data_IF_169488157761
#
_entry.id   IF_169488157761
#
_cell.length_a   1.000
_cell.length_b   1.000
_cell.length_c   1.000
_cell.angle_alpha   90.00
_cell.angle_beta   90.00
_cell.angle_gamma   90.00
#
_symmetry.space_group_name_H-M   'P 1'
#
loop_
_entity.id
_entity.type
_entity.pdbx_description
1 polymer ?
#
# COMPACT_ATOMS: atom_id res chain seq x y z
N UNK A 1 49.93 -26.89 31.50
CA UNK A 1 48.71 -26.31 31.47
C UNK A 1 48.84 -25.23 30.48
N UNK A 2 47.66 -25.42 29.92
CA UNK A 2 47.63 -24.74 28.42
C UNK A 2 46.06 -23.87 29.23
N UNK A 3 46.07 -22.41 29.35
CA UNK A 3 45.25 -21.40 29.40
C UNK A 3 44.47 -20.86 28.20
N UNK A 4 43.30 -21.79 28.65
CA UNK A 4 41.95 -21.74 27.09
C UNK A 4 41.29 -20.31 27.68
N UNK A 5 41.63 -19.56 26.36
CA UNK A 5 41.35 -18.46 26.45
C UNK A 5 39.75 -18.01 25.98
N UNK A 6 38.69 -17.32 27.06
CA UNK A 6 37.82 -16.96 27.22
C UNK A 6 37.72 -16.21 25.82
N UNK A 7 36.99 -16.66 25.04
CA UNK A 7 36.55 -16.09 23.60
C UNK A 7 35.39 -15.54 24.22
N UNK A 8 35.15 -14.11 24.41
CA UNK A 8 34.09 -13.23 24.57
C UNK A 8 33.24 -13.13 23.45
N UNK A 9 32.12 -14.43 23.34
CA UNK A 9 31.41 -13.72 21.93
C UNK A 9 30.86 -12.49 22.39
N UNK A 10 31.56 -11.50 21.66
CA UNK A 10 30.23 -9.85 21.28
C UNK A 10 28.91 -10.37 21.55
N UNK A 11 28.58 -9.91 22.56
CA UNK A 11 26.71 -9.68 22.36
C UNK A 11 26.88 -9.40 20.84
N UNK A 12 26.12 -9.91 19.90
CA UNK A 12 25.63 -9.87 18.42
C UNK A 12 24.51 -8.43 18.56
N UNK A 13 24.77 -6.73 18.18
CA UNK A 13 24.06 -5.50 18.28
C UNK A 13 22.64 -6.06 17.32
N UNK A 14 21.50 -5.68 18.63
CA UNK A 14 20.37 -6.30 17.74
C UNK A 14 19.94 -4.96 16.83
N UNK A 15 19.32 -4.85 15.74
CA UNK A 15 19.04 -4.74 15.08
C UNK A 15 18.08 -3.53 15.40
N UNK A 16 17.49 -2.58 15.58
CA UNK A 16 16.43 -1.29 15.93
C UNK A 16 15.67 -1.05 14.60
N UNK A 17 14.34 -1.08 14.29
CA UNK A 17 13.34 -0.75 13.17
C UNK A 17 12.81 0.10 14.00
N UNK A 18 12.39 1.06 13.55
CA UNK A 18 11.44 2.50 13.71
C UNK A 18 9.78 2.14 12.57
N UNK A 19 9.20 1.58 12.69
CA UNK A 19 8.17 2.30 11.93
C UNK A 19 7.36 3.28 12.08
N UNK A 20 7.23 4.39 10.96
CA UNK A 20 6.64 5.48 11.57
C UNK A 20 5.56 5.00 10.32
N UNK A 21 4.17 5.16 11.15
CA UNK A 21 3.11 4.90 10.10
C UNK A 21 2.18 6.49 10.59
N UNK A 22 2.24 7.06 9.17
CA UNK A 22 2.27 8.32 8.65
C UNK A 22 0.34 8.52 8.24
N UNK A 23 -0.10 7.23 8.02
CA UNK A 23 -1.41 7.22 7.50
C UNK A 23 -2.81 7.96 8.43
N UNK A 24 -4.06 9.03 8.25
CA UNK A 24 -4.98 9.41 9.06
C UNK A 24 -5.59 8.07 8.99
N UNK A 25 -5.50 6.92 8.43
CA UNK A 25 -6.34 5.64 8.90
C UNK A 25 -5.52 4.98 9.30
N UNK A 26 -4.83 5.57 10.45
CA UNK A 26 -3.97 4.62 11.25
C UNK A 26 -3.94 3.11 11.37
N UNK A 27 -3.94 1.85 12.24
CA UNK A 27 -4.03 0.51 11.55
C UNK A 27 -4.54 -0.23 10.73
N UNK A 28 -5.87 1.34 10.05
CA UNK A 28 -6.31 0.19 8.99
C UNK A 28 -6.27 0.89 6.99
N UNK A 29 -4.79 1.28 7.04
CA UNK A 29 -3.55 2.07 6.42
C UNK A 29 -3.58 0.52 5.23
N UNK A 30 -3.58 0.94 3.54
CA UNK A 30 -2.99 -0.15 2.83
C UNK A 30 -1.86 -0.09 2.91
N UNK A 31 -0.84 0.99 3.18
CA UNK A 31 0.43 1.50 3.23
C UNK A 31 1.07 0.68 4.37
N UNK A 32 0.33 0.48 5.19
CA UNK A 32 0.99 -0.30 6.50
C UNK A 32 0.78 -2.19 6.37
N UNK A 33 -0.01 -2.42 5.56
CA UNK A 33 0.15 -3.87 5.30
C UNK A 33 1.51 -4.20 4.15
N UNK A 34 1.88 -3.28 3.59
CA UNK A 34 3.14 -3.78 2.63
C UNK A 34 4.47 -2.98 3.64
N UNK A 35 3.99 -2.30 4.71
CA UNK A 35 5.26 -2.34 5.45
C UNK A 35 5.62 -3.44 6.90
N UNK A 36 4.00 -4.08 6.92
CA UNK A 36 4.07 -5.09 7.77
C UNK A 36 4.75 -6.55 6.64
N UNK A 37 4.71 -5.97 5.37
CA UNK A 37 5.25 -7.16 4.56
C UNK A 37 6.41 -7.24 4.50
N UNK A 38 7.04 -5.78 4.16
CA UNK A 38 8.58 -5.30 3.89
C UNK A 38 8.84 -6.01 5.91
N UNK A 39 8.50 -5.92 6.49
CA UNK A 39 9.34 -6.33 8.01
C UNK A 39 9.51 -7.68 7.95
N UNK A 40 8.22 -8.26 7.31
CA UNK A 40 8.22 -10.09 7.95
C UNK A 40 9.86 -10.19 6.94
N UNK A 41 9.77 -9.90 6.07
CA UNK A 41 11.20 -10.11 5.06
C UNK A 41 12.11 -9.90 5.88
N UNK A 42 12.18 -8.86 6.46
CA UNK A 42 13.11 -8.25 7.55
C UNK A 42 13.78 -9.35 8.70
N UNK A 43 12.46 -9.45 9.32
CA UNK A 43 12.25 -10.59 10.43
C UNK A 43 12.98 -11.64 10.10
N UNK A 44 12.71 -12.23 8.75
CA UNK A 44 13.01 -13.29 8.43
C UNK A 44 14.53 -13.85 8.15
N UNK A 45 14.65 -12.79 7.58
CA UNK A 45 16.67 -12.78 6.97
C UNK A 45 17.44 -12.64 7.82
N UNK A 46 16.81 -11.62 8.86
CA UNK A 46 17.73 -11.24 10.44
C UNK A 46 18.06 -12.84 11.09
N UNK A 47 16.65 -13.22 11.02
CA UNK A 47 16.68 -14.28 12.10
C UNK A 47 17.80 -15.81 11.38
N UNK A 48 17.29 -15.58 10.40
CA UNK A 48 18.17 -16.93 9.30
C UNK A 48 19.85 -16.74 9.55
N UNK A 49 20.06 -15.71 10.20
CA UNK A 49 21.69 -14.67 10.27
C UNK A 49 21.55 -14.75 11.96
N UNK A 50 20.70 -15.79 12.54
CA UNK A 50 21.01 -15.64 13.78
C UNK A 50 21.13 -14.42 14.50
N UNK A 51 20.64 -13.57 14.10
CA UNK A 51 20.76 -11.78 14.06
C UNK A 51 18.98 -11.52 15.17
N UNK A 52 19.25 -10.57 16.05
CA UNK A 52 18.11 -10.90 16.55
C UNK A 52 17.67 -8.71 16.54
N UNK A 53 15.97 -8.85 15.94
CA UNK A 53 15.73 -7.54 15.54
C UNK A 53 14.72 -6.85 16.61
N UNK A 54 14.37 -5.96 16.77
CA UNK A 54 13.58 -5.32 17.24
C UNK A 54 12.78 -4.15 16.65
N UNK A 55 11.38 -4.44 16.48
CA UNK A 55 10.51 -3.48 15.82
C UNK A 55 9.86 -2.46 17.05
N UNK A 56 9.62 -1.36 16.65
CA UNK A 56 8.93 -0.55 17.30
C UNK A 56 8.23 0.28 16.40
N UNK A 57 7.14 0.72 17.14
CA UNK A 57 5.88 1.39 16.04
C UNK A 57 5.16 2.45 16.45
N UNK A 58 5.34 3.87 15.54
CA UNK A 58 4.73 4.69 15.68
C UNK A 58 3.66 4.97 15.04
N UNK A 59 2.10 5.20 15.56
CA UNK A 59 0.85 5.42 14.45
C UNK A 59 0.89 6.75 15.05
N UNK A 60 1.32 7.70 13.88
CA UNK A 60 1.56 9.15 14.07
C UNK A 60 -0.62 9.94 14.22
N UNK A 61 -1.16 9.19 13.93
CA UNK A 61 -3.23 9.63 13.91
C UNK A 61 -3.01 9.15 15.14
N UNK A 62 -2.59 8.11 16.67
CA UNK A 62 -2.69 8.21 17.45
C UNK A 62 -2.32 8.98 18.38
N UNK A 63 -1.45 10.03 17.82
CA UNK A 63 0.12 10.88 18.72
C UNK A 63 -0.45 12.06 18.66
N UNK A 64 -0.07 12.94 19.29
CA UNK A 64 -1.00 14.67 19.42
C UNK A 64 0.69 15.11 19.37
N UNK A 65 1.05 16.05 18.07
CA UNK A 65 1.86 16.56 17.17
C UNK A 65 1.50 17.40 16.87
N UNK A 66 1.93 19.07 17.27
CA UNK A 66 0.74 20.45 16.55
C UNK A 66 2.29 20.76 15.79
N UNK A 67 1.76 21.24 14.41
CA UNK A 67 2.16 22.07 13.85
C UNK A 67 3.60 22.63 14.21
N UNK A 68 4.97 22.76 13.63
CA UNK A 68 5.68 23.38 13.79
C UNK A 68 5.34 25.33 13.64
N UNK A 69 5.63 25.86 15.10
CA UNK A 69 5.17 27.76 15.00
C UNK A 69 6.69 28.23 13.95
N UNK A 70 7.87 28.14 14.34
CA UNK A 70 8.53 28.71 13.00
C UNK A 70 9.70 29.30 14.21
N UNK A 71 9.44 29.45 15.53
CA UNK A 71 9.68 29.82 16.64
C UNK A 71 11.31 29.85 16.62
N UNK A 72 11.92 28.69 16.42
CA UNK A 72 13.26 28.61 16.38
C UNK A 72 13.74 28.74 18.20
N UNK A 73 12.94 28.53 18.92
CA UNK A 73 13.57 28.22 20.18
C UNK A 73 14.14 26.94 20.69
N UNK A 74 13.91 25.58 19.78
CA UNK A 74 14.80 24.64 19.91
C UNK A 74 16.11 24.85 19.45
N UNK A 75 16.78 26.12 18.40
CA UNK A 75 18.09 26.44 18.17
C UNK A 75 18.64 26.93 19.21
N UNK A 76 18.10 28.34 19.51
CA UNK A 76 18.22 29.73 20.58
C UNK A 76 18.48 29.33 21.99
N UNK A 77 17.32 28.76 22.73
CA UNK A 77 16.52 28.90 23.87
C UNK A 77 16.80 27.16 24.83
N UNK A 78 16.36 26.00 24.17
CA UNK A 78 16.54 25.53 23.99
C UNK A 78 17.24 23.73 22.81
N UNK A 79 18.32 24.15 22.96
CA UNK A 79 18.84 23.18 21.60
C UNK A 79 18.86 22.09 21.26
N UNK A 80 18.18 21.49 20.48
CA UNK A 80 17.88 20.17 20.84
C UNK A 80 16.32 19.37 21.26
N UNK A 81 15.27 20.79 22.09
CA UNK A 81 14.56 20.24 22.57
C UNK A 81 13.21 21.48 21.70
N UNK A 82 12.15 20.73 21.37
CA UNK A 82 11.25 21.46 21.02
C UNK A 82 10.03 22.03 22.33
N UNK A 83 9.96 23.55 22.15
CA UNK A 83 8.98 24.28 23.25
C UNK A 83 7.73 23.58 23.87
N UNK A 84 7.07 23.08 21.97
CA UNK A 84 5.69 22.40 22.14
C UNK A 84 5.78 21.11 22.87
N UNK A 85 4.80 20.71 24.11
CA UNK A 85 4.90 19.83 25.10
C UNK A 85 4.25 18.95 24.22
N UNK A 86 4.20 17.85 23.48
CA UNK A 86 3.78 17.03 22.90
C UNK A 86 4.40 15.72 22.79
N UNK A 87 4.18 14.62 21.86
CA UNK A 87 4.90 13.47 21.87
C UNK A 87 6.12 13.42 21.02
N UNK A 88 6.01 14.89 20.10
CA UNK A 88 7.39 14.94 19.03
C UNK A 88 8.57 14.71 19.87
N UNK A 89 9.00 14.95 20.45
CA UNK A 89 9.96 14.72 21.40
C UNK A 89 10.64 13.14 22.04
N UNK A 90 9.28 12.38 21.95
CA UNK A 90 9.37 10.76 22.03
C UNK A 90 9.70 10.43 20.61
N UNK A 91 9.25 10.87 19.61
CA UNK A 91 9.73 10.70 18.26
C UNK A 91 11.02 10.69 17.89
N UNK A 92 11.53 11.86 18.75
CA UNK A 92 13.08 12.07 18.09
C UNK A 92 13.91 10.95 18.79
N UNK A 93 13.34 10.51 19.96
CA UNK A 93 14.43 9.85 20.95
C UNK A 93 14.36 8.73 20.07
N UNK A 94 13.22 8.07 19.38
CA UNK A 94 12.97 6.97 19.02
C UNK A 94 13.86 6.90 17.55
N UNK A 95 13.69 7.90 17.09
CA UNK A 95 14.28 7.93 15.27
C UNK A 95 15.98 7.67 15.55
N UNK A 96 16.74 8.58 17.13
CA UNK A 96 17.84 8.39 16.94
C UNK A 96 18.78 7.27 17.45
N UNK A 97 17.49 6.05 18.02
CA UNK A 97 17.54 4.73 18.33
C UNK A 97 17.35 3.65 17.68
N UNK A 98 16.92 4.37 16.53
CA UNK A 98 16.77 3.08 15.47
C UNK A 98 17.88 3.26 14.25
N UNK A 99 18.18 1.91 13.82
CA UNK A 99 18.88 1.92 12.84
C UNK A 99 18.80 1.79 11.42
N UNK A 100 17.33 0.84 11.52
CA UNK A 100 16.38 1.34 10.21
C UNK A 100 15.49 1.99 10.35
N UNK A 101 14.72 2.84 9.98
CA UNK A 101 13.82 3.95 9.82
C UNK A 101 12.49 3.42 8.44
N UNK A 102 11.01 2.92 8.90
CA UNK A 102 10.52 2.65 7.42
C UNK A 102 9.48 3.78 7.61
N UNK A 103 9.12 4.34 6.75
CA UNK A 103 8.31 5.58 6.31
C UNK A 103 6.94 4.86 5.98
N UNK A 104 5.98 4.40 6.56
CA UNK A 104 4.81 4.10 5.88
C UNK A 104 3.08 5.22 5.53
N UNK A 105 3.32 4.99 4.57
CA UNK A 105 2.01 6.92 4.18
C UNK A 105 1.51 6.39 2.75
N UNK A 106 -0.04 6.94 2.58
CA UNK A 106 -0.53 7.15 1.74
C UNK A 106 0.03 8.31 1.35
N UNK A 107 0.06 8.41 -0.16
CA UNK A 107 -0.21 9.15 -1.08
C UNK A 107 -0.90 10.30 -1.09
N UNK A 108 -0.96 11.42 -0.34
CA UNK A 108 -1.97 12.56 -0.57
C UNK A 108 -1.93 13.50 -1.01
N UNK A 109 -2.72 13.95 -2.59
CA UNK A 109 -1.98 14.88 -3.08
C UNK A 109 -1.18 15.16 -3.59
N UNK A 110 -0.20 14.49 -3.92
CA UNK A 110 1.11 14.00 -4.55
C UNK A 110 1.90 14.30 -3.09
N UNK A 111 1.93 14.24 -1.70
CA UNK A 111 2.92 14.37 -0.75
C UNK A 111 2.26 13.35 0.08
N UNK A 112 2.94 13.72 1.19
CA UNK A 112 2.81 12.75 2.30
C UNK A 112 1.26 13.44 3.24
N UNK A 113 0.52 12.63 4.03
CA UNK A 113 -0.50 13.33 4.77
C UNK A 113 -0.21 14.43 5.85
N UNK A 114 -0.80 15.63 5.47
CA UNK A 114 -0.40 16.82 6.30
C UNK A 114 0.31 15.79 7.95
N UNK A 115 -0.81 15.21 8.83
CA UNK A 115 -0.43 14.76 9.93
C UNK A 115 1.11 14.43 10.18
N UNK A 116 1.99 13.87 9.21
CA UNK A 116 3.21 13.10 8.70
C UNK A 116 4.03 14.28 8.56
N UNK A 117 3.63 15.11 7.84
CA UNK A 117 3.97 16.44 7.13
C UNK A 117 4.32 17.23 8.93
N UNK A 118 3.78 16.97 9.56
CA UNK A 118 3.32 17.80 10.69
C UNK A 118 4.91 17.40 11.57
N UNK A 119 5.02 16.44 11.32
CA UNK A 119 6.06 15.36 12.38
C UNK A 119 7.00 15.30 11.62
N UNK A 120 7.13 15.45 10.26
CA UNK A 120 8.78 16.03 9.26
C UNK A 120 9.08 17.94 9.95
N UNK A 121 8.17 18.56 10.02
CA UNK A 121 8.48 19.53 10.11
C UNK A 121 9.08 20.32 12.04
N UNK A 122 8.60 19.37 12.29
CA UNK A 122 8.64 19.31 13.53
C UNK A 122 10.38 18.86 14.00
N UNK A 123 11.02 17.68 13.03
CA UNK A 123 12.20 17.54 13.04
C UNK A 123 13.97 18.79 13.67
N UNK A 124 13.00 19.91 12.83
CA UNK A 124 13.60 21.31 13.25
C UNK A 124 15.12 20.83 14.56
N UNK A 125 14.40 20.50 15.48
CA UNK A 125 15.47 20.05 17.09
C UNK A 125 16.44 19.19 16.41
N UNK A 126 16.38 18.34 15.46
CA UNK A 126 17.37 17.51 15.33
C UNK A 126 18.65 18.21 14.62
N UNK A 127 18.67 19.17 13.61
CA UNK A 127 19.51 20.15 13.00
C UNK A 127 20.58 21.34 13.82
N UNK A 128 21.01 21.74 13.45
CA UNK A 128 21.88 23.10 13.85
C UNK A 128 21.32 23.99 13.14
N UNK A 129 21.74 25.68 13.96
CA UNK A 129 21.47 26.69 13.10
C UNK A 129 21.98 27.06 12.34
N UNK A 130 23.16 26.61 11.79
CA UNK A 130 24.51 26.89 11.28
C UNK A 130 24.48 26.58 9.74
N UNK A 131 24.15 27.18 8.79
CA UNK A 131 24.17 27.38 7.24
C UNK A 131 25.63 26.02 6.79
N UNK A 132 25.32 25.28 6.14
CA UNK A 132 26.38 24.03 5.71
C UNK A 132 25.89 24.08 3.80
N UNK A 133 26.96 24.05 3.34
CA UNK A 133 26.86 23.62 1.91
C UNK A 133 26.00 22.16 1.30
N UNK A 134 25.67 22.01 0.03
CA UNK A 134 25.69 20.65 -0.34
C UNK A 134 26.01 20.78 -1.83
N UNK A 135 26.19 19.38 -1.35
CA UNK A 135 26.95 18.76 -2.85
C UNK A 135 26.18 18.25 -3.25
N UNK A 136 25.15 17.59 -3.77
CA UNK A 136 24.82 16.86 -3.85
C UNK A 136 23.33 17.49 -4.85
N UNK A 137 23.61 18.65 -5.50
CA UNK A 137 22.89 19.75 -6.03
C UNK A 137 21.81 19.63 -5.74
N UNK A 138 20.86 19.73 -4.39
CA UNK A 138 19.40 19.58 -3.72
C UNK A 138 19.69 20.75 -2.88
N UNK A 139 19.46 22.36 -4.00
CA UNK A 139 19.33 23.60 -3.27
C UNK A 139 20.50 23.81 -3.03
N UNK A 140 20.82 25.56 -2.20
CA UNK A 140 22.03 26.59 -1.79
C UNK A 140 22.10 25.93 -0.73
N UNK A 141 21.82 25.56 -0.08
CA UNK A 141 22.29 25.34 1.58
C UNK A 141 21.26 24.03 2.13
N UNK A 142 22.30 23.65 3.18
CA UNK A 142 21.29 23.01 4.21
C UNK A 142 21.40 23.20 6.06
N UNK A 143 21.54 22.60 6.73
CA UNK A 143 21.74 22.76 8.12
C UNK A 143 22.48 21.73 8.29
N UNK A 144 23.60 21.15 9.00
CA UNK A 144 23.86 19.64 9.55
C UNK A 144 23.35 19.49 10.98
N UNK A 145 23.52 17.99 10.52
CA UNK A 145 22.45 17.11 11.88
C UNK A 145 23.55 17.46 13.42
N UNK A 146 22.55 17.73 14.04
CA UNK A 146 22.60 18.07 15.63
C UNK A 146 23.60 16.31 16.07
N UNK A 147 22.63 15.51 15.62
CA UNK A 147 23.33 14.09 16.08
C UNK A 147 23.89 13.41 15.18
N UNK A 148 24.68 12.11 15.43
CA UNK A 148 25.16 11.17 14.58
C UNK A 148 24.19 10.27 13.83
N UNK A 149 23.64 10.98 12.83
CA UNK A 149 22.75 10.33 11.74
C UNK A 149 23.47 9.01 11.24
N UNK A 150 24.63 8.97 10.77
CA UNK A 150 25.70 7.79 10.22
C UNK A 150 24.93 6.28 10.37
N UNK A 151 25.03 5.91 9.08
CA UNK A 151 24.57 4.21 9.03
C UNK A 151 23.17 4.36 9.52
N UNK A 152 22.15 5.22 9.86
CA UNK A 152 20.75 4.93 9.54
C UNK A 152 20.41 4.94 8.20
N UNK A 153 19.51 3.87 8.13
CA UNK A 153 19.02 3.18 6.78
C UNK A 153 17.59 3.76 6.48
N UNK A 154 16.84 4.44 5.78
CA UNK A 154 15.67 4.64 5.54
C UNK A 154 14.97 3.79 4.46
N UNK A 155 13.63 3.74 4.07
CA UNK A 155 12.59 3.19 3.16
C UNK A 155 11.22 3.97 3.25
N UNK A 156 11.04 4.30 2.15
CA UNK A 156 9.63 5.21 2.21
C UNK A 156 8.44 4.16 1.06
N UNK A 157 7.74 3.53 2.06
CA UNK A 157 6.38 2.86 2.08
C UNK A 157 5.30 3.56 1.68
N UNK A 158 4.74 3.18 0.03
CA UNK A 158 3.30 4.42 -0.04
C UNK A 158 2.15 3.53 -0.95
N UNK A 159 1.26 3.92 -0.89
CA UNK A 159 0.33 3.46 -1.45
C UNK A 159 0.01 5.07 -2.28
N UNK A 160 -0.87 4.56 -3.81
CA UNK A 160 -1.80 5.60 -4.11
C UNK A 160 -3.14 5.05 -4.69
N UNK A 161 -3.42 5.88 -4.80
CA UNK A 161 -5.25 5.42 -5.84
C UNK A 161 -5.00 5.48 -7.49
N UNK A 162 -3.76 5.92 -7.51
CA UNK A 162 -3.72 5.80 -9.36
C UNK A 162 -3.45 4.04 -9.83
N UNK A 163 -3.51 4.37 -11.03
CA UNK A 163 -3.57 2.96 -11.89
C UNK A 163 -1.52 2.60 -11.52
N UNK A 164 -1.02 3.75 -11.63
CA UNK A 164 0.37 3.26 -11.24
C UNK A 164 0.91 4.21 -10.67
N UNK A 165 2.46 4.22 -9.63
CA UNK A 165 2.96 4.85 -8.73
C UNK A 165 3.79 6.13 -9.66
N UNK A 166 4.13 5.47 -11.24
CA UNK A 166 5.05 6.27 -11.91
C UNK A 166 4.84 7.66 -11.84
N UNK A 167 5.97 8.80 -11.53
CA UNK A 167 5.39 9.94 -12.02
C UNK A 167 4.40 11.16 -10.65
N UNK A 168 3.63 10.04 -9.86
CA UNK A 168 3.10 10.62 -8.77
C UNK A 168 3.42 11.07 -7.33
N UNK A 169 4.93 10.68 -7.56
CA UNK A 169 5.97 10.45 -6.31
C UNK A 169 7.19 11.55 -6.06
N UNK A 170 6.91 12.41 -7.15
CA UNK A 170 8.10 13.22 -7.29
C UNK A 170 8.34 14.02 -6.25
N UNK A 171 7.05 14.86 -5.91
CA UNK A 171 6.90 16.00 -4.99
C UNK A 171 7.99 15.25 -3.80
N UNK A 172 7.74 13.90 -3.43
CA UNK A 172 7.89 13.16 -2.14
C UNK A 172 9.04 13.01 -2.27
N UNK A 173 10.01 12.02 -3.71
CA UNK A 173 10.87 11.75 -3.24
C UNK A 173 11.95 13.19 -3.33
N UNK A 174 11.39 14.77 -3.66
CA UNK A 174 11.80 15.62 -3.63
C UNK A 174 12.38 15.77 -2.10
N UNK A 175 11.06 16.19 -1.89
CA UNK A 175 11.32 16.25 -0.25
C UNK A 175 12.43 15.27 0.56
N UNK A 176 12.15 14.34 0.36
CA UNK A 176 13.08 13.20 1.00
C UNK A 176 14.39 13.81 0.80
N UNK A 177 14.95 13.75 -0.97
CA UNK A 177 16.21 13.92 -1.13
C UNK A 177 16.59 15.22 -0.08
N UNK A 178 15.80 16.21 -0.05
CA UNK A 178 15.87 17.28 0.69
C UNK A 178 15.94 16.91 2.31
N UNK A 179 15.83 16.25 2.87
CA UNK A 179 15.98 15.51 4.25
C UNK A 179 16.65 14.79 4.48
N UNK A 180 17.10 13.71 3.72
CA UNK A 180 17.61 12.46 4.05
C UNK A 180 19.26 12.48 3.14
N UNK A 181 18.93 13.38 2.04
CA UNK A 181 20.28 13.13 1.03
C UNK A 181 19.48 12.39 -0.02
N UNK A 182 19.71 12.53 -1.77
CA UNK A 182 19.95 12.07 -2.56
C UNK A 182 20.02 10.64 -2.36
N UNK A 183 19.11 9.11 -2.64
CA UNK A 183 20.00 7.78 -2.75
C UNK A 183 19.99 7.04 -1.46
N UNK A 184 19.79 7.87 -0.28
CA UNK A 184 20.06 7.45 0.93
C UNK A 184 18.72 6.71 1.63
N UNK A 185 17.78 6.67 0.58
CA UNK A 185 16.79 5.72 0.76
C UNK A 185 16.34 4.89 0.22
N UNK A 186 15.52 3.83 0.37
CA UNK A 186 15.19 2.72 -0.54
C UNK A 186 13.35 3.57 -0.51
N UNK A 187 12.96 2.64 -1.77
CA UNK A 187 11.42 3.38 -2.22
C UNK A 187 10.47 1.54 -2.58
N UNK A 188 9.53 1.61 -1.74
CA UNK A 188 8.44 0.85 -2.18
C UNK A 188 6.87 1.58 -2.25
N UNK A 189 6.63 1.60 -3.56
CA UNK A 189 5.53 1.95 -4.11
C UNK A 189 4.45 1.66 -5.00
N UNK A 190 2.90 1.29 -4.48
CA UNK A 190 2.40 0.86 -4.99
C UNK A 190 0.95 1.70 -5.55
N UNK A 191 0.69 1.89 -6.99
CA UNK A 191 -0.32 2.11 -7.73
C UNK A 191 -1.38 1.17 -7.16
N UNK A 192 -2.84 1.36 -7.40
CA UNK A 192 -3.90 0.84 -7.27
C UNK A 192 -4.11 0.42 -5.29
N UNK A 193 -3.78 1.17 -4.79
CA UNK A 193 -3.08 1.08 -3.25
C UNK A 193 -5.08 0.48 -2.71
N UNK A 194 -6.11 0.97 -3.03
CA UNK A 194 -7.62 0.40 -2.25
C UNK A 194 -8.12 -0.32 -2.30
N UNK A 195 -7.30 -1.61 -3.68
CA UNK A 195 -7.49 -3.31 -4.24
C UNK A 195 -7.23 -3.94 -2.98
N UNK A 196 -6.24 -3.45 -2.13
CA UNK A 196 -5.65 -4.14 -0.69
C UNK A 196 -6.97 -4.31 0.39
N UNK A 197 -8.22 -3.63 0.09
CA UNK A 197 -9.24 -3.77 0.78
C UNK A 197 -10.00 -4.35 0.13
N UNK A 198 -10.13 -5.01 -0.81
CA UNK A 198 -11.29 -5.44 -1.57
C UNK A 198 -11.05 -7.37 -1.36
N UNK A 199 -11.68 -8.05 -1.12
CA UNK A 199 -11.40 -9.48 -0.52
C UNK A 199 -11.30 -10.23 -1.52
N UNK A 200 -11.98 -10.10 -2.00
CA UNK A 200 -12.74 -10.82 -3.79
C UNK A 200 -11.03 -10.41 -4.77
N UNK A 201 -10.49 -9.54 -4.30
CA UNK A 201 -8.90 -9.19 -5.68
C UNK A 201 -7.62 -9.79 -4.49
N UNK A 202 -8.08 -10.50 -3.08
CA UNK A 202 -7.11 -10.90 -2.12
C UNK A 202 -5.66 -11.80 -2.47
N UNK A 203 -6.45 -12.63 -3.74
CA UNK A 203 -5.04 -13.38 -4.34
C UNK A 203 -4.20 -12.72 -4.73
N UNK A 204 -4.42 -11.73 -5.50
CA UNK A 204 -3.56 -10.97 -6.83
C UNK A 204 -2.62 -9.87 -5.86
N UNK A 205 -3.62 -9.21 -4.47
CA UNK A 205 -2.47 -8.16 -3.39
C UNK A 205 -1.74 -8.88 -2.56
N UNK A 206 -1.90 -10.44 -1.81
CA UNK A 206 -1.20 -11.57 -1.77
C UNK A 206 0.44 -11.78 -2.14
N UNK A 207 -0.02 -11.70 -3.30
CA UNK A 207 1.19 -12.11 -4.73
C UNK A 207 2.12 -10.71 -4.54
N UNK A 208 1.69 -9.62 -4.53
CA UNK A 208 2.78 -8.07 -4.54
C UNK A 208 2.98 -8.21 -3.31
N UNK A 209 1.93 -8.30 -1.98
CA UNK A 209 2.68 -8.62 -0.69
C UNK A 209 3.76 -9.58 -0.07
N UNK A 210 3.99 -10.68 -1.35
CA UNK A 210 4.80 -11.27 -1.11
C UNK A 210 6.25 -10.94 -1.75
N UNK A 211 5.97 -10.44 -2.94
CA UNK A 211 7.04 -9.42 -3.75
C UNK A 211 8.49 -8.54 -2.52
N UNK A 212 6.89 -7.74 -1.74
CA UNK A 212 7.41 -6.81 -0.65
C UNK A 212 7.93 -7.64 0.15
N UNK A 213 7.82 -8.55 0.50
CA UNK A 213 8.49 -9.90 1.95
C UNK A 213 9.78 -9.73 0.91
N UNK A 214 9.98 -10.52 0.15
CA UNK A 214 10.97 -10.20 -0.80
C UNK A 214 12.79 -8.96 -0.25
N UNK A 215 11.39 -8.21 -1.04
CA UNK A 215 12.38 -7.05 -0.88
C UNK A 215 12.93 -6.27 0.32
N UNK A 216 11.91 -6.83 0.86
CA UNK A 216 12.68 -6.73 2.86
C UNK A 216 13.28 -7.91 3.39
N UNK A 217 13.34 -8.89 2.84
CA UNK A 217 14.61 -9.88 3.17
C UNK A 217 15.78 -9.12 2.32
N UNK A 218 15.86 -9.02 0.76
CA UNK A 218 17.26 -8.43 0.04
C UNK A 218 17.65 -7.21 1.02
N UNK A 219 16.70 -6.25 1.63
CA UNK A 219 17.27 -5.41 2.33
C UNK A 219 17.77 -5.70 3.35
N UNK A 220 17.57 -6.38 4.49
CA UNK A 220 18.03 -6.75 5.76
C UNK A 220 19.69 -7.44 5.39
N UNK A 221 19.61 -8.12 4.46
CA UNK A 221 20.87 -8.59 3.87
C UNK A 221 22.01 -7.29 2.93
N UNK A 222 21.63 -6.66 2.60
CA UNK A 222 22.50 -5.76 1.38
C UNK A 222 22.40 -4.38 1.97
N UNK A 223 21.46 -3.86 2.65
CA UNK A 223 20.82 -2.70 2.60
C UNK A 223 20.24 -1.76 1.16
N UNK A 224 19.39 -2.91 0.15
CA UNK A 224 19.12 -2.42 -0.67
C UNK A 224 17.83 -3.61 -1.55
N UNK A 225 17.35 -3.03 -2.40
CA UNK A 225 16.30 -3.45 -2.81
C UNK A 225 16.84 -4.05 -4.39
N UNK A 226 17.05 -5.20 -4.88
CA UNK A 226 17.29 -6.02 -6.02
C UNK A 226 16.93 -5.17 -7.63
N UNK A 227 17.22 -5.02 -8.21
CA UNK A 227 16.37 -4.28 -9.69
C UNK A 227 15.60 -5.16 -10.31
N UNK A 228 16.22 -6.52 -9.95
CA UNK A 228 15.05 -7.84 -10.01
C UNK A 228 13.64 -7.33 -9.23
N UNK A 229 13.59 -7.36 -8.04
CA UNK A 229 12.51 -7.43 -7.18
C UNK A 229 12.17 -5.80 -7.54
N UNK A 230 12.09 -4.65 -7.92
CA UNK A 230 12.05 -3.39 -7.91
C UNK A 230 11.26 -3.53 -9.02
N UNK A 231 11.83 -4.42 -10.34
CA UNK A 231 10.94 -4.62 -11.44
C UNK A 231 9.68 -5.22 -10.97
N UNK A 232 9.68 -6.07 -10.60
CA UNK A 232 8.54 -7.04 -9.70
C UNK A 232 6.97 -6.10 -9.22
N UNK A 233 8.14 -4.88 -8.10
CA UNK A 233 7.36 -3.83 -7.45
C UNK A 233 6.47 -2.94 -8.13
N UNK A 234 6.96 -2.82 -9.44
CA UNK A 234 6.74 -1.43 -10.53
C UNK A 234 5.46 -2.23 -11.69
N UNK A 235 5.48 -3.55 -11.10
CA UNK A 235 4.13 -4.42 -11.86
C UNK A 235 3.06 -3.95 -11.45
N UNK A 236 2.02 -3.71 -12.41
CA UNK A 236 0.39 -3.10 -12.30
C UNK A 236 -0.10 -4.44 -11.33
N UNK A 237 -0.88 -4.08 -10.22
CA UNK A 237 -2.00 -5.43 -9.62
C UNK A 237 -2.66 -6.04 -10.55
N UNK A 238 -3.76 -4.56 -11.53
CA UNK A 238 -4.32 -4.98 -12.89
C UNK A 238 -4.08 -4.15 -13.96
N UNK A 239 -4.36 -4.37 -15.05
CA UNK A 239 -4.17 -3.44 -16.56
C UNK A 239 -5.18 -2.35 -15.85
N UNK A 240 -4.57 -1.25 -16.55
CA UNK A 240 -5.02 0.25 -16.53
C UNK A 240 -6.72 0.41 -16.50
N UNK A 241 -6.83 -0.04 -17.65
CA UNK A 241 -8.49 0.02 -18.28
C UNK A 241 -9.42 -0.87 -16.98
N UNK A 242 -8.75 -1.89 -16.74
CA UNK A 242 -9.80 -2.93 -15.52
C UNK A 242 -9.27 -1.95 -14.74
N UNK A 243 -8.28 -1.30 -13.87
CA UNK A 243 -8.34 -0.87 -12.74
C UNK A 243 -9.11 0.01 -12.47
N UNK A 244 -8.99 1.06 -13.93
CA UNK A 244 -10.05 2.25 -13.77
C UNK A 244 -11.57 2.30 -14.01
N UNK A 245 -12.17 0.98 -14.34
CA UNK A 245 -13.51 0.60 -14.17
C UNK A 245 -13.81 0.31 -13.16
N UNK A 246 -13.11 -0.76 -12.45
CA UNK A 246 -13.06 -1.10 -11.43
C UNK A 246 -13.10 0.37 -10.26
N UNK A 247 -12.17 1.20 -10.21
CA UNK A 247 -11.83 2.23 -9.36
C UNK A 247 -13.95 3.33 -9.73
N UNK A 248 -13.56 3.52 -10.69
CA UNK A 248 -14.97 3.87 -11.19
C UNK A 248 -16.23 3.87 -10.48
N UNK A 249 -16.59 2.73 -10.83
CA UNK A 249 -17.99 1.83 -10.39
C UNK A 249 -17.83 1.87 -8.86
N UNK A 250 -16.86 1.80 -7.97
CA UNK A 250 -16.33 1.65 -6.49
C UNK A 250 -16.93 2.54 -6.12
N UNK A 251 -17.41 4.07 -6.34
CA UNK A 251 -17.91 4.93 -6.03
C UNK A 251 -19.12 4.58 -5.93
N UNK A 252 -20.05 4.03 -6.45
CA UNK A 252 -21.54 3.97 -6.49
C UNK A 252 -22.35 4.90 -6.84
N UNK A 253 -21.90 5.36 -7.75
CA UNK A 253 -22.69 7.08 -8.40
C UNK A 253 -22.63 7.01 -10.01
N UNK A 254 -23.77 6.62 -10.19
CA UNK A 254 -24.36 7.26 -11.76
C UNK A 254 -23.83 8.33 -12.39
N UNK A 255 -22.24 8.37 -12.87
CA UNK A 255 -21.66 9.38 -14.07
C UNK A 255 -22.80 10.48 -14.39
N UNK A 256 -23.97 10.34 -14.93
CA UNK A 256 -25.10 11.26 -15.68
C UNK A 256 -25.63 11.90 -14.68
N UNK A 257 -26.57 10.89 -13.69
CA UNK A 257 -27.38 11.28 -13.11
C UNK A 257 -26.93 12.24 -11.56
N UNK A 258 -25.55 11.62 -11.13
CA UNK A 258 -25.07 11.94 -9.94
C UNK A 258 -25.61 11.09 -8.49
N UNK A 259 -26.26 10.47 -8.83
CA UNK A 259 -27.53 9.28 -8.09
C UNK A 259 -26.52 8.37 -7.59
N UNK A 260 -27.38 7.96 -6.47
CA UNK A 260 -26.11 6.53 -5.82
C UNK A 260 -26.53 5.63 -6.53
N UNK A 261 -25.91 4.34 -7.11
CA UNK A 261 -26.72 3.59 -7.12
C UNK A 261 -26.64 2.15 -6.40
N UNK A 262 -27.05 1.16 -6.37
CA UNK A 262 -27.62 0.06 -5.88
C UNK A 262 -26.30 -0.68 -5.71
N UNK A 263 -25.81 -1.53 -4.41
CA UNK A 263 -24.62 -2.53 -4.01
C UNK A 263 -24.27 -3.73 -4.97
N UNK A 264 -25.24 -4.00 -5.55
CA UNK A 264 -25.64 -5.11 -6.58
C UNK A 264 -24.87 -5.02 -7.53
N UNK A 265 -25.63 -3.47 -8.12
CA UNK A 265 -25.21 -3.29 -9.46
C UNK A 265 -23.44 -2.47 -9.74
N UNK A 266 -23.35 -2.10 -8.53
CA UNK A 266 -21.67 -1.64 -8.25
C UNK A 266 -21.15 -2.50 -8.21
N UNK A 267 -21.21 -3.52 -7.55
CA UNK A 267 -20.53 -5.20 -7.39
C UNK A 267 -20.13 -5.54 -9.36
N UNK A 268 -21.43 -6.15 -9.89
CA UNK A 268 -21.58 -6.14 -11.32
C UNK A 268 -21.15 -5.64 -12.10
N UNK A 269 -20.80 -3.72 -11.67
CA UNK A 269 -19.63 -3.43 -12.81
C UNK A 269 -18.23 -3.64 -11.85
N UNK A 270 -17.85 -3.93 -11.33
CA UNK A 270 -16.23 -4.42 -11.00
C UNK A 270 -16.50 -5.60 -11.38
N UNK A 271 -17.51 -6.80 -11.19
CA UNK A 271 -16.67 -8.27 -11.63
C UNK A 271 -16.91 -7.74 -13.53
N UNK A 272 -17.80 -7.22 -14.00
CA UNK A 272 -17.94 -7.12 -15.58
C UNK A 272 -16.28 -6.32 -15.66
N UNK A 273 -15.84 -5.43 -14.99
CA UNK A 273 -14.08 -4.60 -15.91
C UNK A 273 -13.41 -6.38 -15.55
N UNK A 274 -13.20 -7.17 -14.84
CA UNK A 274 -12.38 -8.14 -14.68
C UNK A 274 -12.37 -9.02 -16.01
N UNK A 275 -13.19 -8.79 -16.67
CA UNK A 275 -13.43 -9.54 -17.99
C UNK A 275 -11.96 -9.63 -18.74
N UNK A 276 -11.84 -10.26 -19.11
CA UNK A 276 -10.03 -10.66 -19.99
C UNK A 276 -10.58 -10.86 -21.54
N UNK A 277 -10.67 -9.46 -22.28
CA UNK A 277 -10.82 -9.17 -23.49
C UNK A 277 -9.91 -10.11 -24.64
N UNK A 278 -8.94 -10.26 -24.15
CA UNK A 278 -8.06 -11.42 -24.90
C UNK A 278 -8.73 -12.63 -25.27
N UNK A 279 -9.66 -13.49 -23.80
CA UNK A 279 -10.26 -14.63 -24.15
C UNK A 279 -11.25 -14.64 -25.16
N UNK A 280 -11.56 -13.42 -25.75
CA UNK A 280 -12.57 -13.66 -26.74
C UNK A 280 -12.07 -14.57 -27.87
N UNK A 281 -13.60 -15.30 -27.84
CA UNK A 281 -12.93 -16.42 -29.08
C UNK A 281 -13.73 -16.10 -30.13
N UNK A 282 -14.43 -15.05 -30.96
CA UNK A 282 -15.13 -14.25 -31.78
C UNK A 282 -16.54 -13.69 -31.61
N UNK A 283 -17.13 -14.65 -30.63
CA UNK A 283 -18.34 -14.69 -30.37
C UNK A 283 -19.15 -13.75 -29.21
N UNK A 284 -19.52 -12.66 -29.44
CA UNK A 284 -20.05 -12.22 -28.06
C UNK A 284 -20.81 -13.08 -27.33
N UNK A 285 -20.96 -12.95 -26.05
CA UNK A 285 -22.06 -13.59 -24.97
C UNK A 285 -22.47 -12.43 -24.01
N UNK A 286 -24.09 -12.62 -23.96
CA UNK A 286 -24.57 -12.08 -22.90
C UNK A 286 -25.15 -12.82 -21.45
N UNK A 287 -24.35 -12.63 -20.28
CA UNK A 287 -24.62 -12.79 -19.22
C UNK A 287 -25.20 -12.34 -18.42
N UNK A 288 -26.46 -13.09 -18.18
CA UNK A 288 -27.32 -12.32 -17.04
C UNK A 288 -27.45 -12.87 -15.62
N UNK A 289 -27.23 -11.82 -14.85
CA UNK A 289 -27.44 -12.02 -13.15
C UNK A 289 -28.52 -11.74 -13.16
N UNK A 290 -29.39 -12.65 -11.88
CA UNK A 290 -30.76 -12.24 -11.40
C UNK A 290 -30.17 -12.84 -10.22
N UNK A 291 -30.39 -11.52 -9.23
CA UNK A 291 -30.55 -11.43 -7.55
C UNK A 291 -31.35 -11.86 -7.13
N UNK A 292 -31.64 -12.87 -6.90
CA UNK A 292 -33.12 -13.37 -6.61
C UNK A 292 -33.56 -12.77 -5.01
N UNK A 293 -32.99 -12.23 -4.20
CA UNK A 293 -33.17 -11.86 -3.02
C UNK A 293 -33.55 -10.59 -2.86
N UNK A 294 -32.87 -9.89 -4.02
CA UNK A 294 -33.19 -8.02 -4.15
C UNK A 294 -33.85 -8.32 -5.44
N UNK A 295 -34.45 -9.15 -6.32
CA UNK A 295 -35.46 -9.09 -7.23
C UNK A 295 -34.67 -8.01 -8.50
N UNK A 296 -33.32 -8.21 -8.61
CA UNK A 296 -32.85 -7.46 -9.32
C UNK A 296 -32.01 -8.34 -10.60
N UNK A 297 -31.91 -7.61 -11.98
CA UNK A 297 -31.42 -8.55 -12.93
C UNK A 297 -30.99 -7.58 -13.49
N UNK A 298 -29.28 -8.21 -14.02
CA UNK A 298 -27.83 -7.43 -14.46
C UNK A 298 -27.76 -7.96 -16.03
N UNK A 299 -27.46 -7.21 -17.07
CA UNK A 299 -26.69 -8.48 -18.49
C UNK A 299 -25.46 -7.36 -18.67
N UNK A 300 -24.32 -8.31 -18.72
CA UNK A 300 -22.97 -7.82 -19.11
C UNK A 300 -22.79 -8.61 -20.32
N UNK A 301 -22.77 -7.39 -21.49
CA UNK A 301 -21.70 -8.39 -22.52
C UNK A 301 -20.65 -8.81 -22.64
N UNK A 302 -20.16 -9.80 -23.07
CA UNK A 302 -18.59 -9.74 -23.25
C UNK A 302 -18.61 -9.74 -24.51
N UNK A 303 -17.88 -9.14 -24.99
CA UNK A 303 -17.35 -8.51 -26.32
C UNK A 303 -15.97 -8.21 -26.60
N UNK A 304 -15.59 -8.23 -27.82
CA UNK A 304 -13.88 -8.13 -28.65
C UNK A 304 -13.42 -6.81 -27.49
N UNK A 305 -14.07 -6.14 -27.52
CA UNK A 305 -14.10 -4.58 -27.33
C UNK A 305 -13.58 -4.77 -25.59
N UNK A 306 -14.23 -5.41 -25.23
CA UNK A 306 -14.55 -5.61 -23.44
C UNK A 306 -15.79 -5.88 -23.11
N UNK A 307 -16.02 -5.29 -22.05
CA UNK A 307 -17.44 -5.89 -21.42
C UNK A 307 -18.60 -4.69 -21.04
N UNK A 308 -19.66 -4.98 -20.69
CA UNK A 308 -20.67 -3.68 -20.44
C UNK A 308 -21.84 -4.32 -19.89
N UNK A 309 -22.28 -3.37 -18.62
CA UNK A 309 -23.12 -3.62 -18.06
C UNK A 309 -24.07 -3.22 -18.10
N UNK A 310 -25.48 -3.89 -18.70
CA UNK A 310 -26.47 -3.35 -19.11
C UNK A 310 -27.71 -3.50 -18.48
N UNK A 311 -28.87 -2.48 -17.80
CA UNK A 311 -29.29 -2.76 -16.78
C UNK A 311 -31.08 -2.85 -17.11
N UNK A 312 -31.27 -2.83 -18.05
CA UNK A 312 -32.85 -2.37 -18.80
C UNK A 312 -33.05 -3.48 -19.34
N UNK A 313 -32.37 -5.28 -19.22
CA UNK A 313 -33.16 -6.31 -19.71
C UNK A 313 -33.10 -6.39 -21.29
N UNK A 314 -32.61 -5.22 -21.77
CA UNK A 314 -32.89 -5.38 -23.25
C UNK A 314 -31.99 -6.18 -24.65
N UNK A 315 -31.13 -6.95 -23.77
CA UNK A 315 -30.64 -7.99 -24.33
C UNK A 315 -30.88 -9.32 -24.37
N UNK A 316 -30.62 -10.15 -25.36
CA UNK A 316 -31.01 -11.65 -25.24
C UNK A 316 -29.72 -12.20 -24.81
N UNK A 317 -30.09 -13.02 -23.61
CA UNK A 317 -29.05 -13.62 -22.68
C UNK A 317 -28.43 -15.15 -23.53
N UNK A 318 -27.46 -15.03 -23.54
CA UNK A 318 -26.76 -16.84 -23.57
C UNK A 318 -26.54 -17.23 -22.45
N UNK A 319 -26.40 -16.92 -21.28
CA UNK A 319 -25.95 -17.77 -20.09
C UNK A 319 -27.04 -16.92 -19.27
N UNK A 320 -27.92 -17.09 -18.31
CA UNK A 320 -28.07 -16.80 -17.03
C UNK A 320 -27.95 -17.36 -15.39
N UNK A 321 -27.47 -16.50 -15.08
CA UNK A 321 -27.43 -17.27 -13.58
C UNK A 321 -28.62 -16.36 -12.67
N UNK A 322 -29.14 -17.17 -11.54
CA UNK A 322 -29.72 -16.95 -10.40
C UNK A 322 -29.15 -17.18 -9.40
N UNK A 323 -29.43 -16.31 -8.61
CA UNK A 323 -28.21 -17.38 -7.43
C UNK A 323 -29.27 -15.48 -6.34
N UNK A 324 -28.92 -15.73 -5.07
CA UNK A 324 -28.88 -14.45 -4.18
C UNK A 324 -27.88 -13.63 -4.24
N UNK A 325 -27.92 -12.61 -3.88
CA UNK A 325 -26.61 -11.27 -4.07
C UNK A 325 -25.84 -11.65 -2.97
N UNK A 326 -26.20 -12.57 -2.12
CA UNK A 326 -25.23 -12.44 -0.60
C UNK A 326 -24.41 -14.02 -1.08
N UNK A 327 -25.09 -14.92 -1.51
CA UNK A 327 -24.30 -16.04 -2.61
C UNK A 327 -22.75 -15.62 -3.08
N UNK A 328 -23.63 -14.84 -4.06
CA UNK A 328 -22.39 -14.50 -4.98
C UNK A 328 -21.20 -13.92 -4.64
N UNK A 329 -21.66 -13.24 -3.56
CA UNK A 329 -20.10 -12.32 -2.93
C UNK A 329 -19.81 -13.25 -1.97
N UNK A 330 -20.57 -14.58 -1.08
CA UNK A 330 -19.30 -15.26 -0.44
C UNK A 330 -18.80 -16.00 -1.96
N UNK A 331 -19.23 -16.41 -3.04
CA UNK A 331 -18.25 -16.82 -3.89
C UNK A 331 -17.19 -16.30 -4.24
N UNK A 332 -17.58 -15.57 -4.62
CA UNK A 332 -16.33 -14.03 -5.16
C UNK A 332 -15.07 -13.74 -3.95
N UNK A 333 -15.29 -14.17 -2.39
CA UNK A 333 -14.67 -13.96 -1.59
C UNK A 333 -14.01 -14.96 -1.43
N UNK A 334 -14.25 -16.18 -1.76
CA UNK A 334 -13.58 -17.49 -1.42
C UNK A 334 -13.70 -18.21 -0.21
N UNK A 335 -15.22 -17.73 0.37
CA UNK A 335 -15.71 -18.19 1.22
C UNK A 335 -16.82 -19.37 0.68
N UNK A 336 -16.96 -19.39 -0.31
CA UNK A 336 -17.34 -20.49 -0.83
C UNK A 336 -16.95 -20.91 -1.79
N UNK A 337 -17.08 -22.52 -2.53
CA UNK A 337 -16.07 -22.75 -3.60
C UNK A 337 -17.55 -22.38 -4.64
N UNK A 338 -17.51 -22.24 -5.88
CA UNK A 338 -17.89 -21.97 -6.90
C UNK A 338 -18.97 -23.40 -7.35
N UNK A 339 -17.93 -24.54 -7.64
CA UNK A 339 -18.83 -25.90 -7.64
C UNK A 339 -19.45 -26.11 -6.59
N UNK A 340 -18.86 -25.96 -5.17
CA UNK A 340 -19.50 -26.72 -4.16
C UNK A 340 -20.84 -25.95 -3.87
N UNK A 341 -21.26 -24.61 -4.03
CA UNK A 341 -22.26 -23.90 -4.00
C UNK A 341 -23.24 -24.17 -5.60
N UNK A 342 -22.66 -24.11 -6.66
CA UNK A 342 -23.86 -25.10 -7.16
C UNK A 342 -24.38 -26.65 -7.18
N UNK A 343 -23.48 -27.65 -6.13
CA UNK A 343 -23.82 -28.60 -6.50
C UNK A 343 -24.82 -28.79 -5.21
N UNK A 344 -24.80 -27.46 -4.39
CA UNK A 344 -26.16 -27.45 -2.83
C UNK A 344 -27.44 -26.46 -3.65
N UNK A 345 -27.24 -26.25 -4.92
CA UNK A 345 -27.95 -25.61 -5.42
C UNK A 345 -28.17 -24.09 -4.98
N UNK A 346 -27.20 -23.51 -4.61
CA UNK A 346 -27.68 -22.33 -3.75
C UNK A 346 -27.76 -21.08 -4.97
N UNK A 347 -27.13 -21.51 -6.16
CA UNK A 347 -27.44 -20.67 -7.31
C UNK A 347 -27.49 -22.15 -8.78
N UNK A 348 -28.11 -21.18 -9.70
CA UNK A 348 -28.25 -22.04 -11.04
C UNK A 348 -28.60 -21.26 -12.16
N UNK A 349 -27.74 -21.91 -13.15
CA UNK A 349 -27.27 -21.56 -14.31
C UNK A 349 -28.00 -22.27 -15.41
N UNK A 350 -28.21 -21.40 -16.45
CA UNK A 350 -28.98 -21.84 -17.92
C UNK A 350 -28.81 -21.02 -19.13
N UNK A 351 -28.29 -21.88 -19.84
CA UNK A 351 -28.01 -21.88 -21.29
C UNK A 351 -26.24 -21.80 -21.15
N UNK A 352 -25.81 -21.54 -22.07
CA UNK A 352 -24.38 -21.59 -22.62
C UNK A 352 -23.35 -21.97 -20.68
N UNK A 353 -22.83 -23.20 -20.67
CA UNK A 353 -21.63 -23.26 -19.61
C UNK A 353 -20.80 -23.12 -19.62
N UNK A 354 -20.12 -22.79 -21.09
CA UNK A 354 -18.72 -22.49 -21.37
C UNK A 354 -18.16 -21.01 -20.52
N UNK A 355 -19.12 -20.29 -20.62
CA UNK A 355 -18.73 -19.08 -19.54
C UNK A 355 -17.93 -19.18 -17.92
N UNK A 356 -18.42 -20.19 -17.35
CA UNK A 356 -18.59 -20.31 -15.86
C UNK A 356 -16.86 -21.60 -15.96
N UNK A 357 -16.53 -21.44 -16.98
CA UNK A 357 -15.48 -22.84 -16.93
C UNK A 357 -13.79 -21.77 -17.37
N UNK A 358 -14.22 -21.03 -17.88
CA UNK A 358 -13.01 -19.80 -18.50
C UNK A 358 -12.86 -18.71 -17.47
#
# INVERSE_FOLDING_TARGET
MSSFGNYKIGKQKRMNVLLINGSPKGKNSNSLKLAYSFIEGLKSEYANNGKEISIEELHVASMNIDACKGCFTCWKKTPGICCIKDDMQTVIGKQLKADIILWSFPLYYFNVPGILKNLIDRQLPMSLPFMSSREDGYGSGSHDSRYNMEGKRHVLISTCGFYSAEGNYDSVLRMFDHFLGKGNYETVFCGQGELFRVKELSARTEEYLDAVKVAGAEYAETGMISAKTDAVLRTLLYPREVFEKMADASWGINRTTGEKEPEDLVFTRQMAALYNKNAYDGKERVLEMHFTDLNHTYQIRLGKEGSEVVADGSLTSTTRINTPFAVWLAISRGEIGGAEALGKQMYTVAGDFSLMID
#
